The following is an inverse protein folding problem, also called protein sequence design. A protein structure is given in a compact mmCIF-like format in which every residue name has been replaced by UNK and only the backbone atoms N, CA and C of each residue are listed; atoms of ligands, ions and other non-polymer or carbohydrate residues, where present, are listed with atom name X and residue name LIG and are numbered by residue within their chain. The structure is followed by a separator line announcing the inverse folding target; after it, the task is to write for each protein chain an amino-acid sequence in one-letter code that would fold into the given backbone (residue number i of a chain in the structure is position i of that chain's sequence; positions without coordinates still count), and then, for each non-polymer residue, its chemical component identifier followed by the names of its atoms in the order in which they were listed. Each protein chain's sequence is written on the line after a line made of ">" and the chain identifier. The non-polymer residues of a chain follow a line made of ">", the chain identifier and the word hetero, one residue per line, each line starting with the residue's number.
data_IF_801541172694
#
_entry.id   IF_801541172694
#
_cell.length_a   1.000
_cell.length_b   1.000
_cell.length_c   1.000
_cell.angle_alpha   90.00
_cell.angle_beta   90.00
_cell.angle_gamma   90.00
#
_symmetry.space_group_name_H-M   'P 1'
#
loop_
_entity.id
_entity.type
_entity.pdbx_description
1 polymer ?
#
# COMPACT_ATOMS: atom_id res chain seq x y z
N UNK A 1 -14.06 21.57 21.85
CA UNK A 1 -13.76 20.26 21.50
C UNK A 1 -14.07 19.27 19.96
N UNK A 2 -13.04 18.84 19.70
CA UNK A 2 -12.99 18.75 17.93
C UNK A 2 -13.58 17.28 17.89
N UNK A 3 -15.13 16.26 17.68
CA UNK A 3 -15.47 15.29 17.74
C UNK A 3 -15.03 15.04 16.56
N UNK A 4 -13.87 13.61 16.92
CA UNK A 4 -12.90 12.98 15.53
C UNK A 4 -14.17 12.09 15.41
N UNK A 5 -14.60 12.57 13.27
CA UNK A 5 -15.34 11.70 12.85
C UNK A 5 -15.07 10.30 13.07
N UNK A 6 -15.47 9.46 13.63
CA UNK A 6 -15.03 7.72 13.37
C UNK A 6 -14.17 7.55 11.63
N UNK A 7 -13.49 6.85 12.12
CA UNK A 7 -12.76 6.03 11.16
C UNK A 7 -13.15 5.33 10.48
N UNK A 8 -13.56 5.20 9.27
CA UNK A 8 -14.61 4.20 8.23
C UNK A 8 -13.23 3.28 7.35
N UNK A 9 -13.68 2.60 7.72
CA UNK A 9 -12.43 0.78 6.61
C UNK A 9 -13.38 0.50 5.97
N UNK A 10 -13.05 0.40 4.92
CA UNK A 10 -13.32 0.05 3.46
C UNK A 10 -13.42 -1.67 3.40
N UNK A 11 -12.77 -2.08 4.81
CA UNK A 11 -12.22 -3.90 4.82
C UNK A 11 -12.09 -4.09 6.36
N UNK A 12 -12.07 -5.37 6.60
CA UNK A 12 -11.38 -5.72 8.14
C UNK A 12 -9.84 -5.93 7.83
N UNK A 13 -9.32 -5.33 9.08
CA UNK A 13 -7.78 -5.01 9.18
C UNK A 13 -7.02 -6.05 9.11
N UNK A 14 -5.82 -6.25 8.94
CA UNK A 14 -5.28 -7.46 9.16
C UNK A 14 -5.36 -8.47 10.01
N UNK A 15 -5.35 -9.38 10.69
CA UNK A 15 -5.67 -10.49 11.95
C UNK A 15 -4.65 -10.18 12.81
N UNK A 16 -5.43 -10.00 14.31
CA UNK A 16 -4.13 -9.62 15.25
C UNK A 16 -3.94 -8.20 14.83
N UNK A 17 -3.84 -7.89 14.25
CA UNK A 17 -3.29 -5.97 14.11
C UNK A 17 -4.10 -5.03 14.66
N UNK A 18 -4.14 -4.45 15.79
CA UNK A 18 -4.92 -3.28 16.56
C UNK A 18 -4.33 -2.13 15.81
N UNK A 19 -5.55 -1.49 15.15
CA UNK A 19 -5.60 -0.50 14.31
C UNK A 19 -6.00 1.23 15.19
N UNK A 20 -6.80 0.68 16.57
CA UNK A 20 -7.21 1.98 17.09
C UNK A 20 -6.56 3.19 17.66
N UNK A 21 -4.97 2.88 17.65
CA UNK A 21 -4.05 3.89 17.84
C UNK A 21 -3.22 4.68 16.84
N UNK A 22 -3.82 4.94 15.51
CA UNK A 22 -3.32 5.24 14.87
C UNK A 22 -3.48 6.86 14.92
N UNK A 23 -2.19 7.29 14.72
CA UNK A 23 -2.28 8.93 15.06
C UNK A 23 -1.81 9.66 13.44
N UNK A 24 -1.20 8.85 12.91
CA UNK A 24 -0.47 9.26 11.67
C UNK A 24 -1.57 9.48 10.62
N UNK A 25 -1.24 10.17 9.12
CA UNK A 25 -2.14 10.45 8.05
C UNK A 25 -1.42 9.33 6.85
N UNK A 26 -3.06 8.57 6.22
CA UNK A 26 -2.08 7.47 4.77
C UNK A 26 -2.62 8.39 3.95
N UNK A 27 -1.85 9.16 3.09
CA UNK A 27 -1.98 9.49 1.96
C UNK A 27 -1.72 9.07 0.42
N UNK A 28 -2.22 8.13 -0.56
CA UNK A 28 -2.26 7.77 -1.25
C UNK A 28 -2.49 8.15 -2.59
N UNK A 29 -1.22 7.71 -3.56
CA UNK A 29 -1.21 8.86 -4.57
C UNK A 29 -1.38 7.38 -5.70
N UNK A 30 -3.05 7.04 -6.58
CA UNK A 30 -2.63 6.29 -7.71
C UNK A 30 -2.85 6.84 -9.15
N UNK A 31 -2.54 6.13 -9.77
CA UNK A 31 -2.65 6.46 -11.32
C UNK A 31 -1.95 5.45 -12.32
N UNK A 32 -1.99 5.40 -13.54
CA UNK A 32 -1.30 4.58 -14.37
C UNK A 32 0.24 4.90 -14.48
N UNK A 33 1.12 4.63 -14.93
CA UNK A 33 2.53 4.68 -15.55
C UNK A 33 2.34 5.47 -16.50
N UNK A 34 3.90 6.73 -15.82
CA UNK A 34 3.90 7.38 -16.57
C UNK A 34 2.93 9.10 -16.61
N UNK A 35 2.27 8.51 -15.43
CA UNK A 35 1.41 10.04 -15.74
C UNK A 35 2.17 10.77 -14.38
N UNK A 36 3.35 10.71 -13.78
CA UNK A 36 4.09 11.92 -12.79
C UNK A 36 4.26 11.19 -11.50
N UNK A 37 3.34 9.96 -11.37
CA UNK A 37 2.99 10.30 -9.43
C UNK A 37 4.34 10.00 -8.83
N UNK A 38 5.98 9.46 -9.22
CA UNK A 38 6.94 9.69 -8.49
C UNK A 38 7.11 10.91 -8.18
N UNK A 39 7.40 12.01 -9.60
CA UNK A 39 7.64 13.27 -9.06
C UNK A 39 6.69 14.07 -7.98
N UNK A 40 5.40 13.85 -8.10
CA UNK A 40 4.55 14.32 -7.35
C UNK A 40 4.58 13.98 -5.47
N UNK A 41 4.94 12.96 -5.96
CA UNK A 41 5.15 12.02 -4.16
C UNK A 41 6.56 12.71 -3.73
N UNK A 42 7.45 12.85 -4.36
CA UNK A 42 8.74 13.35 -4.14
C UNK A 42 8.56 14.95 -3.76
N UNK A 43 7.92 15.80 -4.71
CA UNK A 43 7.38 17.02 -4.22
C UNK A 43 6.87 17.47 -3.00
N UNK A 44 5.49 16.64 -2.48
CA UNK A 44 4.59 16.12 -1.30
C UNK A 44 5.29 16.00 -0.33
N UNK A 45 6.61 15.01 -0.59
CA UNK A 45 7.24 14.79 0.48
C UNK A 45 8.32 15.57 0.99
N UNK A 46 8.75 16.26 0.32
CA UNK A 46 9.76 17.39 0.60
C UNK A 46 9.07 18.75 1.03
N UNK A 47 7.64 18.72 0.51
CA UNK A 47 7.19 19.93 1.55
C UNK A 47 6.28 19.55 2.61
N UNK A 48 5.91 18.31 2.49
CA UNK A 48 5.47 17.73 4.16
C UNK A 48 6.68 18.33 5.06
N UNK A 49 7.54 17.53 4.80
CA UNK A 49 9.47 17.54 5.54
C UNK A 49 9.58 18.64 6.05
N UNK A 50 9.24 19.94 5.12
CA UNK A 50 9.38 21.58 4.99
C UNK A 50 8.39 21.84 6.21
N UNK A 51 7.08 21.50 6.36
CA UNK A 51 6.18 22.24 6.93
C UNK A 51 6.24 21.29 8.48
N UNK A 52 7.67 20.12 8.93
CA UNK A 52 7.71 20.00 10.17
C UNK A 52 7.41 18.21 10.37
N UNK A 53 6.90 17.83 9.32
CA UNK A 53 6.13 16.39 8.95
C UNK A 53 7.13 15.74 9.21
N UNK A 54 7.26 14.39 9.84
CA UNK A 54 7.53 12.91 9.38
C UNK A 54 7.09 12.68 8.63
N UNK A 55 7.75 11.63 7.31
CA UNK A 55 7.52 11.58 6.28
C UNK A 55 8.02 10.39 5.82
N UNK A 56 7.10 9.21 6.18
CA UNK A 56 7.50 7.68 5.20
C UNK A 56 7.12 7.57 4.19
N UNK A 57 8.03 7.56 2.99
CA UNK A 57 7.48 7.23 1.44
C UNK A 57 7.84 5.54 1.15
N UNK A 58 6.40 4.90 0.78
CA UNK A 58 6.28 3.69 0.61
C UNK A 58 5.70 3.07 -0.87
N UNK A 59 5.40 2.01 -1.21
CA UNK A 59 4.83 1.50 -2.43
C UNK A 59 5.04 0.33 -2.74
N UNK A 60 4.64 0.10 -4.13
CA UNK A 60 4.58 -1.59 -4.64
C UNK A 60 5.72 -2.56 -4.31
N UNK A 61 5.95 -3.32 -4.64
CA UNK A 61 6.99 -4.21 -4.46
C UNK A 61 8.31 -3.63 -3.43
N UNK A 62 8.32 -3.10 -2.71
CA UNK A 62 9.27 -2.49 -1.75
C UNK A 62 9.47 -3.34 -0.78
N UNK A 63 8.93 -4.49 -0.29
CA UNK A 63 8.85 -5.08 0.95
C UNK A 63 10.44 -6.30 0.94
N UNK A 64 10.94 -6.06 1.99
CA UNK A 64 12.31 -6.90 2.01
C UNK A 64 12.45 -8.27 1.02
N UNK A 65 11.77 -9.07 1.34
CA UNK A 65 11.47 -10.11 0.89
C UNK A 65 10.68 -10.41 -0.53
N UNK A 66 9.25 -10.28 -0.29
CA UNK A 66 8.81 -10.03 -1.50
C UNK A 66 8.92 -9.38 -2.61
N UNK A 67 9.28 -8.06 -2.20
CA UNK A 67 9.79 -7.25 -3.49
C UNK A 67 10.87 -7.95 -4.28
N UNK A 68 11.78 -8.59 -3.97
CA UNK A 68 12.94 -9.10 -4.28
C UNK A 68 12.16 -10.19 -5.47
N UNK A 69 11.59 -11.24 -4.68
CA UNK A 69 10.75 -12.17 -5.39
C UNK A 69 9.87 -11.19 -6.96
N UNK A 70 9.19 -10.44 -6.40
CA UNK A 70 8.57 -9.84 -7.18
C UNK A 70 9.25 -9.04 -8.89
N UNK A 71 10.14 -8.90 -8.34
CA UNK A 71 11.40 -8.60 -9.66
C UNK A 71 11.57 -9.56 -10.39
N UNK A 72 12.43 -10.41 -9.74
CA UNK A 72 12.85 -11.98 -10.39
C UNK A 72 11.62 -12.94 -11.36
N UNK A 73 10.86 -12.62 -10.40
CA UNK A 73 9.23 -13.28 -11.33
C UNK A 73 8.93 -12.18 -12.86
N UNK A 74 9.38 -10.97 -12.30
CA UNK A 74 9.29 -10.39 -13.88
C UNK A 74 10.59 -10.39 -14.66
N UNK A 75 11.63 -10.28 -14.44
CA UNK A 75 12.53 -10.44 -15.13
C UNK A 75 12.20 -11.65 -16.21
N UNK A 76 12.24 -13.13 -15.16
CA UNK A 76 12.06 -14.31 -15.75
C UNK A 76 11.06 -14.87 -16.34
N UNK A 77 9.86 -14.01 -16.07
CA UNK A 77 8.10 -14.09 -16.60
C UNK A 77 7.67 -15.63 -16.13
N UNK A 78 8.63 -16.30 -14.81
CA UNK A 78 8.30 -17.27 -14.03
C UNK A 78 6.98 -17.91 -13.32
N UNK A 79 6.09 -16.67 -13.07
CA UNK A 79 4.75 -16.78 -12.32
C UNK A 79 3.47 -16.61 -13.09
N UNK A 80 2.71 -17.26 -12.73
CA UNK A 80 1.22 -17.06 -13.54
C UNK A 80 0.42 -16.05 -12.62
N UNK A 81 -0.54 -15.32 -13.16
CA UNK A 81 -1.46 -14.41 -13.03
C UNK A 81 -1.73 -14.34 -11.54
N UNK A 82 -2.20 -15.43 -11.31
CA UNK A 82 -2.84 -15.66 -9.64
C UNK A 82 -1.70 -15.65 -8.67
N UNK A 83 -0.44 -16.31 -8.79
CA UNK A 83 0.61 -16.39 -7.95
C UNK A 83 1.90 -14.85 -7.77
N UNK A 84 1.24 -14.12 -9.29
CA UNK A 84 1.47 -12.92 -8.97
C UNK A 84 0.69 -11.61 -8.47
N UNK A 85 -0.13 -11.90 -8.38
CA UNK A 85 -0.96 -11.36 -7.56
C UNK A 85 -1.05 -11.77 -6.26
N UNK A 86 -1.01 -12.76 -5.61
CA UNK A 86 -0.56 -13.18 -4.13
C UNK A 86 0.93 -12.60 -3.99
N UNK A 87 1.91 -12.55 -4.60
CA UNK A 87 3.27 -12.28 -4.51
C UNK A 87 3.07 -10.17 -4.00
N UNK A 88 2.27 -9.71 -5.00
CA UNK A 88 1.86 -8.72 -4.57
C UNK A 88 1.17 -8.13 -3.07
N UNK A 89 0.20 -9.02 -2.93
CA UNK A 89 -0.47 -8.85 -1.67
C UNK A 89 0.49 -9.47 -0.40
N UNK A 90 1.34 -10.10 -0.48
CA UNK A 90 1.85 -10.37 0.28
C UNK A 90 2.98 -9.42 0.62
N UNK A 91 3.69 -8.74 -0.61
CA UNK A 91 4.83 -7.59 -0.41
C UNK A 91 3.41 -6.39 0.65
N UNK A 92 2.41 -6.51 0.15
CA UNK A 92 1.35 -5.16 0.50
C UNK A 92 1.18 -5.70 1.78
N UNK A 93 0.96 -6.91 2.23
CA UNK A 93 0.56 -7.37 3.70
C UNK A 93 1.70 -7.03 4.74
N UNK A 94 3.37 -7.25 4.36
CA UNK A 94 4.63 -7.34 5.01
C UNK A 94 4.67 -5.70 5.24
N UNK A 95 4.34 -4.70 4.24
CA UNK A 95 4.94 -3.38 4.68
C UNK A 95 3.97 -2.89 5.68
N UNK A 96 2.50 -3.26 5.21
CA UNK A 96 1.26 -2.98 6.30
C UNK A 96 1.80 -3.41 7.67
N UNK A 97 2.10 -4.62 7.90
CA UNK A 97 3.06 -4.79 9.48
C UNK A 97 4.08 -4.19 9.72
N UNK A 98 5.18 -3.92 8.99
CA UNK A 98 6.30 -3.63 9.06
C UNK A 98 6.68 -2.21 8.95
N UNK A 99 6.53 -1.54 8.16
CA UNK A 99 6.77 -0.20 7.69
C UNK A 99 5.35 0.84 8.18
N UNK A 100 4.28 0.40 7.46
CA UNK A 100 3.09 1.79 7.27
C UNK A 100 2.26 1.46 8.25
N UNK A 101 1.53 0.79 9.52
CA UNK A 101 1.24 1.03 10.46
C UNK A 101 2.11 1.25 11.85
N UNK A 102 3.29 0.93 12.24
CA UNK A 102 4.21 1.57 12.65
C UNK A 102 4.65 2.68 12.36
N UNK A 103 4.79 3.46 11.24
CA UNK A 103 4.62 4.74 10.89
C UNK A 103 3.73 5.59 11.27
N UNK A 104 2.50 4.95 11.10
CA UNK A 104 1.12 5.88 11.56
C UNK A 104 0.70 6.02 13.01
N UNK A 105 1.83 4.96 13.73
CA UNK A 105 1.23 4.91 15.67
C UNK A 105 2.25 5.89 15.69
N UNK A 106 3.27 6.05 15.21
CA UNK A 106 4.40 7.12 14.85
C UNK A 106 3.89 8.24 15.15
N UNK A 107 2.55 8.88 14.32
CA UNK A 107 2.35 9.76 13.92
C UNK A 107 3.04 10.57 12.40
N UNK A 108 3.68 9.74 11.45
CA UNK A 108 4.21 10.16 10.93
C UNK A 108 3.26 10.28 9.41
N UNK A 109 3.35 11.01 8.82
CA UNK A 109 2.29 11.46 7.25
C UNK A 109 3.12 9.92 6.49
N UNK A 110 2.29 9.21 5.99
CA UNK A 110 2.79 7.93 5.27
C UNK A 110 2.68 8.36 4.13
N UNK A 111 3.56 8.05 2.78
CA UNK A 111 2.36 8.59 1.51
C UNK A 111 3.19 7.58 0.56
N UNK A 112 2.04 6.28 -0.19
CA UNK A 112 2.31 5.11 -1.17
C UNK A 112 1.90 6.07 -2.54
N UNK A 113 2.94 5.47 -2.89
CA UNK A 113 2.92 5.29 -4.57
C UNK A 113 2.15 4.12 -4.58
N UNK A 114 0.86 3.77 -4.93
CA UNK A 114 -0.28 2.68 -5.46
C UNK A 114 -0.27 2.20 -4.15
N UNK A 115 -1.43 1.46 -4.40
CA UNK A 115 -2.00 1.00 -2.92
C UNK A 115 -2.75 -0.49 -3.67
N UNK A 116 -3.76 -0.81 -2.75
CA UNK A 116 -4.18 -1.60 -3.16
C UNK A 116 -5.18 -1.80 -4.49
N UNK A 117 -5.99 -1.07 -4.57
CA UNK A 117 -6.47 -0.45 -5.41
C UNK A 117 -6.26 -0.78 -7.37
N UNK A 118 -4.52 -0.31 -7.21
CA UNK A 118 -3.46 -0.92 -8.47
C UNK A 118 -3.20 -2.17 -8.20
N UNK A 119 -3.61 -2.82 -7.17
CA UNK A 119 -3.25 -4.53 -7.15
C UNK A 119 -4.40 -5.49 -7.92
N UNK A 120 -6.13 -4.65 -7.71
CA UNK A 120 -6.99 -4.78 -7.51
C UNK A 120 -7.19 -5.03 -9.43
N UNK A 121 -6.59 -3.33 -9.75
CA UNK A 121 -7.05 -2.99 -10.96
C UNK A 121 -6.33 -4.05 -11.68
N UNK A 122 -5.19 -4.37 -11.77
CA UNK A 122 -4.46 -5.30 -12.53
C UNK A 122 -4.66 -6.90 -12.54
N UNK A 123 -5.41 -7.24 -11.91
CA UNK A 123 -5.63 -8.83 -11.27
C UNK A 123 -7.06 -8.55 -12.18
N UNK A 124 -7.95 -7.82 -11.64
CA UNK A 124 -9.24 -8.18 -12.62
C UNK A 124 -9.15 -7.09 -14.66
N UNK A 125 -8.30 -7.14 -14.46
CA UNK A 125 -7.43 -6.48 -16.05
C UNK A 125 -7.13 -8.16 -17.04
N UNK A 126 -6.32 -8.63 -15.92
CA UNK A 126 -5.52 -9.57 -16.53
C UNK A 126 -6.61 -11.08 -16.70
N UNK A 127 -8.32 -10.88 -16.07
CA UNK A 127 -9.04 -11.89 -16.12
C UNK A 127 -9.26 -12.76 -14.71
N UNK A 128 -8.51 -12.50 -13.41
CA UNK A 128 -8.86 -12.68 -12.57
C UNK A 128 -10.29 -12.68 -11.94
N UNK A 129 -10.78 -13.33 -11.42
CA UNK A 129 -12.48 -13.73 -10.49
C UNK A 129 -12.00 -12.56 -9.44
N UNK A 130 -12.93 -11.01 -9.73
CA UNK A 130 -13.07 -10.05 -8.89
C UNK A 130 -13.77 -10.20 -7.44
N UNK A 131 -14.65 -11.58 -7.40
CA UNK A 131 -14.88 -11.70 -6.00
C UNK A 131 -14.17 -12.59 -5.13
N UNK A 132 -13.13 -13.43 -5.91
CA UNK A 132 -11.56 -13.78 -5.40
C UNK A 132 -10.72 -12.74 -4.60
N UNK A 133 -10.50 -11.96 -5.64
CA UNK A 133 -9.44 -10.62 -5.17
C UNK A 133 -10.22 -9.98 -4.48
N UNK A 134 -11.38 -9.21 -4.32
CA UNK A 134 -11.80 -8.46 -2.90
C UNK A 134 -11.47 -9.51 -1.89
N UNK A 135 -11.76 -10.97 -2.14
CA UNK A 135 -11.61 -11.69 -0.54
C UNK A 135 -10.29 -11.40 0.04
N UNK A 136 -9.09 -11.86 -0.87
CA UNK A 136 -7.86 -12.09 -0.69
C UNK A 136 -7.39 -10.05 -0.15
N UNK A 137 -7.80 -9.62 -0.84
CA UNK A 137 -7.36 -8.68 -0.39
C UNK A 137 -8.30 -7.06 0.20
N UNK A 138 -8.82 -7.83 1.15
CA UNK A 138 -9.98 -7.47 2.03
C UNK A 138 -8.95 -6.77 3.18
N UNK A 139 -7.87 -7.46 3.28
CA UNK A 139 -7.61 -6.97 4.81
C UNK A 139 -6.68 -5.21 4.54
N UNK A 140 -7.38 -4.69 3.68
CA UNK A 140 -6.11 -3.62 2.95
C UNK A 140 -6.61 -1.70 3.07
#
# INVERSE_FOLDING_TARGET
>A
MRTRTPLEFYSEPLPGVDISDLQGKLVVIEGPDAVGRTTQVGMLRQWLEQEGHAVLDSGMARSALAGKGIQMAKEGNTLGPVTMTLFYLTDFADRLENEIIPALRAGFVVLIDRYIFSIMARAIARGEDRRWIEQVAGFA
#
